data_IF_692997640747
#
_entry.id   IF_692997640747
#
_cell.length_a   1.000
_cell.length_b   1.000
_cell.length_c   1.000
_cell.angle_alpha   90.00
_cell.angle_beta   90.00
_cell.angle_gamma   90.00
#
_symmetry.space_group_name_H-M   'P 1'
#
loop_
_entity.id
_entity.type
_entity.pdbx_description
1 polymer ?
#
# COMPACT_ATOMS: atom_id res chain seq x y z
N UNK A 1 5.90 -20.84 -16.82
CA UNK A 1 5.72 -19.97 -17.60
C UNK A 1 4.94 -18.73 -16.48
N UNK A 2 5.32 -17.47 -16.62
CA UNK A 2 5.16 -16.54 -16.47
C UNK A 2 3.59 -16.23 -16.71
N UNK A 3 2.27 -15.62 -16.14
CA UNK A 3 1.05 -15.23 -16.80
C UNK A 3 0.67 -14.17 -17.69
N UNK A 4 0.31 -14.56 -18.98
CA UNK A 4 0.51 -13.30 -19.93
C UNK A 4 -1.26 -12.44 -19.34
N UNK A 5 0.05 -11.09 -18.38
CA UNK A 5 -0.95 -9.79 -18.07
C UNK A 5 -1.14 -8.87 -19.00
N UNK A 6 -2.63 -8.40 -18.69
CA UNK A 6 -3.13 -6.96 -19.29
C UNK A 6 -3.84 -6.33 -18.23
N UNK A 7 -3.24 -5.27 -18.25
CA UNK A 7 -3.62 -3.94 -17.02
C UNK A 7 -4.75 -2.96 -17.78
N UNK A 8 -5.57 -2.49 -17.27
CA UNK A 8 -6.42 -1.39 -18.19
C UNK A 8 -6.87 -0.57 -16.88
N UNK A 9 -6.55 0.52 -17.02
CA UNK A 9 -7.07 1.47 -16.05
C UNK A 9 -8.35 2.29 -16.46
N UNK A 10 -9.35 2.13 -15.60
CA UNK A 10 -10.74 3.55 -15.48
C UNK A 10 -10.36 4.31 -15.49
N UNK A 11 -10.90 5.48 -15.75
CA UNK A 11 -10.88 7.13 -15.84
C UNK A 11 -12.44 7.84 -15.54
N UNK A 12 -12.64 8.42 -14.96
CA UNK A 12 -13.44 9.63 -15.15
C UNK A 12 -14.79 9.27 -14.62
N UNK A 13 -14.74 8.32 -14.00
CA UNK A 13 -16.50 7.44 -13.54
C UNK A 13 -17.42 8.00 -15.35
N UNK A 14 -16.64 7.10 -16.35
CA UNK A 14 -17.72 6.87 -17.37
C UNK A 14 -18.55 5.45 -17.57
N UNK A 15 -19.73 5.74 -18.01
CA UNK A 15 -20.09 4.43 -18.55
C UNK A 15 -19.32 3.64 -19.49
N UNK A 16 -19.44 2.53 -19.62
CA UNK A 16 -18.67 1.71 -20.53
C UNK A 16 -19.00 1.80 -22.15
N UNK A 17 -18.32 2.06 -22.81
CA UNK A 17 -18.64 2.14 -24.34
C UNK A 17 -19.74 1.61 -25.43
N UNK A 18 -20.33 2.18 -25.77
CA UNK A 18 -21.45 1.02 -26.86
C UNK A 18 -21.60 1.99 -28.04
N UNK A 19 -22.01 1.23 -28.76
CA UNK A 19 -22.35 1.45 -30.21
C UNK A 19 -21.60 1.20 -31.23
N UNK A 20 -20.65 1.25 -32.08
CA UNK A 20 -19.94 0.50 -33.16
C UNK A 20 -18.60 0.51 -33.19
N UNK A 21 -17.83 -0.56 -33.43
CA UNK A 21 -16.58 -0.75 -32.93
C UNK A 21 -16.11 -1.09 -34.57
N UNK A 22 -14.40 -0.07 -35.14
CA UNK A 22 -14.43 1.29 -35.04
C UNK A 22 -15.24 2.10 -35.27
N UNK A 23 -15.54 3.10 -34.64
CA UNK A 23 -16.03 4.45 -34.92
C UNK A 23 -16.90 4.53 -36.18
N UNK A 24 -17.71 5.65 -36.53
CA UNK A 24 -18.26 6.02 -37.76
C UNK A 24 -17.27 6.80 -38.65
N UNK A 25 -16.25 7.58 -37.95
CA UNK A 25 -15.06 8.33 -38.54
C UNK A 25 -13.99 7.32 -38.58
N UNK A 26 -13.66 7.37 -40.14
CA UNK A 26 -11.99 6.85 -40.11
C UNK A 26 -10.91 7.28 -39.53
N UNK A 27 -10.50 8.25 -38.77
CA UNK A 27 -9.67 8.55 -37.46
C UNK A 27 -9.81 8.58 -36.12
N UNK A 28 -11.36 7.37 -35.91
CA UNK A 28 -11.32 7.35 -34.49
C UNK A 28 -12.03 6.35 -34.16
N UNK A 29 -11.49 5.74 -32.88
CA UNK A 29 -12.46 4.67 -32.04
C UNK A 29 -12.86 5.75 -31.57
N UNK A 30 -14.46 4.87 -31.42
CA UNK A 30 -15.58 5.38 -30.26
C UNK A 30 -14.94 4.93 -28.79
N UNK A 31 -14.43 5.40 -28.18
CA UNK A 31 -13.54 5.22 -26.89
C UNK A 31 -13.04 6.61 -26.33
N UNK A 32 -12.98 6.92 -25.52
CA UNK A 32 -12.67 8.50 -24.79
C UNK A 32 -11.11 7.80 -24.00
N UNK A 33 -10.23 8.62 -23.60
CA UNK A 33 -9.38 8.30 -22.45
C UNK A 33 -9.35 7.29 -21.55
N UNK A 34 -8.87 6.05 -21.16
CA UNK A 34 -9.42 5.52 -19.96
C UNK A 34 -10.94 5.24 -19.79
N UNK A 35 -11.88 5.44 -20.78
CA UNK A 35 -12.89 4.56 -20.90
C UNK A 35 -13.14 3.14 -21.09
N UNK A 36 -13.80 2.44 -20.47
CA UNK A 36 -13.96 0.85 -20.62
C UNK A 36 -14.61 0.51 -21.32
N UNK A 37 -15.02 -0.55 -22.45
CA UNK A 37 -15.77 -0.55 -23.18
C UNK A 37 -15.56 -2.98 -23.14
N UNK A 38 -16.47 -3.75 -23.29
CA UNK A 38 -16.59 -4.56 -24.00
C UNK A 38 -16.62 -4.93 -25.29
N UNK A 39 -16.20 -5.54 -26.02
CA UNK A 39 -16.44 -6.23 -27.56
C UNK A 39 -16.84 -7.62 -27.62
N UNK A 40 -17.62 -7.57 -28.80
CA UNK A 40 -17.80 -9.52 -29.14
C UNK A 40 -16.53 -9.83 -29.57
N UNK A 41 -16.36 -11.13 -29.72
CA UNK A 41 -15.12 -12.01 -30.69
C UNK A 41 -15.00 -11.14 -32.25
N UNK A 42 -15.95 -11.08 -33.21
CA UNK A 42 -16.00 -10.36 -34.43
C UNK A 42 -15.27 -8.62 -34.10
N UNK A 43 -15.22 -7.68 -32.94
CA UNK A 43 -14.92 -6.74 -33.02
C UNK A 43 -15.72 -5.62 -33.93
N UNK A 44 -16.71 -5.87 -34.13
CA UNK A 44 -17.80 -5.15 -35.23
C UNK A 44 -18.61 -3.84 -34.33
N UNK A 45 -18.65 -4.42 -32.53
CA UNK A 45 -19.37 -3.46 -32.16
C UNK A 45 -18.97 -3.48 -30.26
N UNK A 46 -19.60 -2.54 -29.37
CA UNK A 46 -19.53 -2.78 -27.82
C UNK A 46 -20.72 -3.67 -27.77
N UNK A 47 -20.73 -4.97 -26.88
CA UNK A 47 -22.12 -5.54 -26.17
C UNK A 47 -22.48 -4.51 -25.01
N UNK A 48 -23.65 -4.39 -25.07
CA UNK A 48 -24.03 -3.79 -23.35
C UNK A 48 -25.48 -4.40 -23.18
N UNK A 49 -26.12 -4.60 -21.88
CA UNK A 49 -27.17 -4.62 -22.06
C UNK A 49 -26.88 -6.14 -21.13
N UNK A 50 -26.72 -6.54 -20.37
CA UNK A 50 -26.42 -7.62 -19.50
C UNK A 50 -26.04 -8.61 -19.97
N UNK A 51 -25.35 -9.08 -20.36
CA UNK A 51 -24.29 -9.73 -21.54
C UNK A 51 -24.06 -10.67 -20.86
N UNK A 52 -24.12 -12.33 -21.42
CA UNK A 52 -23.79 -13.71 -20.87
C UNK A 52 -23.26 -14.24 -22.10
N UNK A 53 -22.60 -15.54 -21.60
CA UNK A 53 -22.00 -16.44 -22.41
C UNK A 53 -22.92 -16.60 -23.50
N UNK A 54 -24.49 -17.56 -23.18
CA UNK A 54 -25.26 -17.46 -24.46
C UNK A 54 -25.13 -16.74 -25.32
N UNK A 55 -24.95 -15.59 -25.04
CA UNK A 55 -25.35 -14.29 -26.31
C UNK A 55 -24.26 -14.03 -26.84
N UNK A 56 -23.25 -14.36 -25.82
CA UNK A 56 -21.48 -13.61 -26.39
C UNK A 56 -20.92 -14.66 -25.77
N UNK A 57 -20.46 -15.89 -26.62
CA UNK A 57 -19.73 -16.94 -26.36
C UNK A 57 -17.96 -16.81 -25.68
N UNK A 58 -17.71 -15.61 -26.61
CA UNK A 58 -16.16 -15.23 -26.26
C UNK A 58 -16.37 -13.16 -26.19
N UNK A 59 -15.78 -12.80 -25.68
CA UNK A 59 -15.54 -11.41 -25.14
C UNK A 59 -14.02 -11.01 -25.73
N UNK A 60 -13.73 -9.76 -25.76
CA UNK A 60 -12.76 -8.89 -25.41
C UNK A 60 -13.30 -7.39 -24.31
N UNK A 61 -12.08 -7.30 -23.58
CA UNK A 61 -12.43 -5.76 -22.61
C UNK A 61 -11.55 -4.86 -23.13
N UNK A 62 -11.61 -4.01 -23.38
CA UNK A 62 -10.93 -2.47 -24.35
C UNK A 62 -10.84 -1.62 -23.51
N UNK A 63 -9.75 -0.40 -23.43
CA UNK A 63 -9.67 0.67 -22.37
C UNK A 63 -9.13 1.86 -23.25
N UNK A 64 -9.82 2.51 -23.87
CA UNK A 64 -9.42 4.09 -24.57
C UNK A 64 -8.46 4.76 -23.89
N UNK A 65 -7.37 4.92 -24.90
CA UNK A 65 -5.88 6.09 -24.48
C UNK A 65 -6.49 7.41 -25.00
N UNK A 66 -5.32 8.27 -24.59
CA UNK A 66 -5.56 9.59 -25.32
C UNK A 66 -4.93 9.45 -26.99
N UNK A 67 -4.73 8.56 -27.14
CA UNK A 67 -4.49 8.05 -28.68
C UNK A 67 -6.03 8.01 -29.56
N UNK A 68 -7.12 7.63 -28.70
CA UNK A 68 -8.14 6.52 -29.31
C UNK A 68 -8.82 7.68 -30.42
N UNK A 69 -8.95 9.14 -30.55
CA UNK A 69 -9.15 10.05 -31.06
C UNK A 69 -8.44 10.86 -32.47
N UNK A 70 -7.19 9.79 -32.28
CA UNK A 70 -5.97 10.29 -33.13
C UNK A 70 -5.32 9.37 -33.56
N UNK A 71 -6.12 8.24 -34.37
CA UNK A 71 -5.23 7.31 -34.98
C UNK A 71 -4.04 7.36 -36.09
N UNK A 72 -4.06 8.54 -36.64
CA UNK A 72 -3.09 9.30 -37.42
C UNK A 72 -1.38 9.36 -36.42
N UNK A 73 -1.57 9.62 -35.18
CA UNK A 73 -0.71 9.78 -33.95
C UNK A 73 -0.21 8.53 -34.10
N UNK A 74 -0.91 7.80 -33.85
CA UNK A 74 -0.48 6.42 -33.37
C UNK A 74 0.89 6.09 -33.97
N UNK A 75 1.69 5.66 -32.98
CA UNK A 75 3.22 5.18 -33.42
C UNK A 75 3.37 3.49 -33.98
N UNK A 76 3.79 3.59 -34.94
CA UNK A 76 4.08 1.96 -35.77
C UNK A 76 4.61 1.25 -34.67
N UNK A 77 5.55 2.05 -34.50
CA UNK A 77 6.73 1.29 -33.21
C UNK A 77 6.47 1.22 -31.86
N UNK A 78 5.09 1.81 -31.35
CA UNK A 78 4.79 1.52 -30.57
C UNK A 78 5.39 2.09 -29.25
N UNK A 79 6.25 3.50 -29.57
CA UNK A 79 6.55 4.50 -28.73
C UNK A 79 5.82 5.73 -28.07
N UNK A 80 4.42 5.77 -28.87
CA UNK A 80 3.45 6.42 -28.05
C UNK A 80 2.12 5.41 -27.48
N UNK A 81 1.03 6.19 -27.09
CA UNK A 81 0.09 4.84 -26.79
C UNK A 81 -0.70 4.54 -27.80
N UNK A 82 -1.01 3.10 -27.46
CA UNK A 82 -1.72 2.48 -28.98
C UNK A 82 -3.06 3.08 -29.11
N UNK A 83 -3.76 2.79 -30.05
CA UNK A 83 -5.25 3.46 -29.96
C UNK A 83 -6.43 3.23 -29.04
N UNK A 84 -6.31 2.41 -28.53
CA UNK A 84 -6.37 1.49 -27.47
C UNK A 84 -5.81 -0.08 -26.62
N UNK A 85 -6.13 -0.01 -25.34
CA UNK A 85 -5.50 -1.78 -24.79
C UNK A 85 -6.87 -2.61 -24.97
N UNK A 86 -5.88 -3.72 -24.98
CA UNK A 86 -7.34 -4.73 -25.72
C UNK A 86 -6.70 -6.16 -24.37
N UNK A 87 -7.52 -6.98 -23.98
CA UNK A 87 -7.66 -7.83 -22.72
C UNK A 87 -7.11 -9.40 -23.94
N UNK A 88 -6.63 -10.40 -23.21
CA UNK A 88 -6.90 -11.87 -24.52
C UNK A 88 -8.31 -11.65 -24.73
N UNK A 89 -8.70 -12.35 -25.27
CA UNK A 89 -10.06 -13.02 -25.56
C UNK A 89 -10.26 -13.80 -24.63
N UNK A 90 -11.34 -13.60 -23.88
CA UNK A 90 -12.29 -14.40 -22.72
C UNK A 90 -13.15 -15.29 -23.15
N UNK A 91 -13.11 -16.72 -23.09
CA UNK A 91 -13.81 -17.67 -23.58
C UNK A 91 -15.01 -17.82 -22.47
N UNK A 92 -15.97 -18.19 -22.63
CA UNK A 92 -17.12 -18.98 -21.36
C UNK A 92 -16.18 -20.12 -21.40
N UNK A 93 -16.58 -20.56 -19.31
CA UNK A 93 -16.05 -21.24 -18.67
C UNK A 93 -14.61 -21.64 -19.05
N UNK A 94 -13.71 -20.52 -19.66
CA UNK A 94 -12.03 -20.47 -19.14
C UNK A 94 -11.83 -20.04 -18.07
N UNK A 95 -12.69 -18.87 -17.35
CA UNK A 95 -12.36 -18.18 -16.12
C UNK A 95 -12.38 -19.26 -14.96
N UNK A 96 -11.04 -18.99 -14.44
CA UNK A 96 -11.01 -19.81 -13.08
C UNK A 96 -10.75 -18.99 -11.88
N UNK A 97 -10.82 -17.67 -12.15
CA UNK A 97 -10.58 -17.12 -10.50
C UNK A 97 -11.13 -15.56 -11.14
N UNK A 98 -12.00 -15.02 -10.30
CA UNK A 98 -11.98 -13.72 -10.19
C UNK A 98 -11.61 -12.96 -8.90
N UNK A 99 -11.06 -12.35 -8.81
CA UNK A 99 -10.68 -11.55 -7.59
C UNK A 99 -10.68 -9.95 -7.41
N UNK A 100 -10.94 -9.72 -6.54
CA UNK A 100 -11.07 -8.04 -6.37
C UNK A 100 -10.71 -7.44 -4.76
N UNK A 101 -9.79 -6.49 -4.90
CA UNK A 101 -8.67 -5.98 -3.96
C UNK A 101 -9.26 -4.78 -3.71
N UNK A 102 -9.81 -3.81 -2.52
CA UNK A 102 -9.55 -2.97 -2.26
C UNK A 102 -8.59 -2.01 -2.01
N UNK A 103 -8.38 -1.12 -1.71
CA UNK A 103 -7.03 -0.73 -1.00
C UNK A 103 -7.04 -0.54 0.31
N UNK A 104 -5.99 -0.71 0.63
CA UNK A 104 -5.95 -0.59 2.37
C UNK A 104 -4.50 0.15 2.64
N UNK A 105 -5.02 0.92 3.94
CA UNK A 105 -3.73 2.21 4.71
C UNK A 105 -3.13 0.86 4.84
N UNK A 106 -1.44 1.38 4.87
CA UNK A 106 -0.12 0.60 5.26
C UNK A 106 -0.05 0.82 7.19
N UNK A 107 0.61 -0.26 7.91
CA UNK A 107 0.27 0.16 9.54
C UNK A 107 2.30 0.13 9.73
N UNK A 108 2.58 0.40 10.78
CA UNK A 108 4.20 0.67 11.23
C UNK A 108 3.97 -0.62 12.09
N UNK A 109 5.54 -1.22 12.20
CA UNK A 109 6.02 -1.90 13.23
C UNK A 109 6.29 -1.30 14.47
N UNK A 110 4.92 -1.94 15.47
CA UNK A 110 5.13 -1.37 17.03
C UNK A 110 5.64 -2.75 17.80
N UNK A 111 6.51 -2.04 19.15
CA UNK A 111 6.93 -2.72 19.52
C UNK A 111 6.86 -1.87 21.18
N UNK A 112 5.82 -2.72 22.28
CA UNK A 112 6.07 -1.88 23.77
C UNK A 112 7.08 -2.58 24.48
N UNK A 113 7.49 -1.55 25.43
CA UNK A 113 8.39 -1.94 26.51
C UNK A 113 7.83 -1.72 27.82
N UNK A 114 7.91 -2.30 28.78
CA UNK A 114 7.22 -2.21 30.00
C UNK A 114 8.66 -2.75 31.05
N UNK A 115 8.90 -1.86 31.96
CA UNK A 115 10.24 -2.57 33.05
C UNK A 115 9.56 -3.00 34.13
N UNK A 116 9.52 -4.16 34.55
CA UNK A 116 8.99 -4.88 35.69
C UNK A 116 9.74 -4.61 37.06
N UNK A 117 10.88 -4.39 37.08
CA UNK A 117 11.62 -4.35 37.64
C UNK A 117 12.04 -3.01 38.30
N UNK A 118 12.08 -2.73 39.65
CA UNK A 118 12.83 -0.96 40.39
C UNK A 118 14.29 -1.24 39.70
N UNK A 119 14.31 -0.45 38.45
CA UNK A 119 15.97 0.14 38.39
C UNK A 119 17.09 0.43 39.83
N UNK A 120 17.86 -0.37 39.64
CA UNK A 120 19.15 0.28 40.86
C UNK A 120 19.85 1.62 40.52
N UNK A 121 20.06 2.48 41.65
CA UNK A 121 21.10 3.44 41.39
C UNK A 121 22.43 2.94 41.08
N UNK A 122 22.91 3.93 40.44
CA UNK A 122 24.75 4.05 40.22
C UNK A 122 24.67 2.47 39.44
N UNK A 123 23.61 2.23 38.06
CA UNK A 123 23.80 1.27 37.47
C UNK A 123 23.21 1.47 35.99
N UNK A 124 24.39 0.92 35.11
CA UNK A 124 24.11 0.61 33.88
C UNK A 124 23.24 0.21 33.42
N UNK A 125 22.50 0.30 32.41
CA UNK A 125 21.28 0.23 31.51
C UNK A 125 21.73 0.48 30.04
N UNK A 126 21.39 -0.40 29.41
CA UNK A 126 21.62 -0.79 27.74
C UNK A 126 20.37 -1.02 26.83
N UNK A 127 20.18 -0.43 25.84
CA UNK A 127 18.56 -0.55 25.02
C UNK A 127 19.97 -0.69 23.59
N UNK A 128 18.82 -1.97 22.94
CA UNK A 128 19.56 -2.08 21.87
C UNK A 128 18.01 -2.11 21.18
N UNK A 129 17.80 -1.37 19.85
CA UNK A 129 17.29 -1.05 18.87
C UNK A 129 17.86 -1.63 17.63
N UNK A 130 17.21 -3.37 17.21
CA UNK A 130 17.47 -3.34 15.71
C UNK A 130 16.49 -3.12 15.04
N UNK A 131 17.05 -2.67 13.80
CA UNK A 131 15.98 -2.19 12.47
C UNK A 131 16.31 -3.48 11.54
N UNK A 132 15.15 -3.68 10.89
CA UNK A 132 15.51 -4.89 10.19
C UNK A 132 14.26 -4.01 9.01
N UNK A 133 15.34 -4.13 7.88
CA UNK A 133 14.86 -3.21 6.34
C UNK A 133 14.03 -4.27 5.33
N UNK A 134 12.83 -3.76 4.33
CA UNK A 134 13.27 -5.20 3.29
C UNK A 134 14.17 -4.75 2.31
N UNK A 135 14.29 -3.88 2.24
CA UNK A 135 15.65 -3.62 1.45
C UNK A 135 17.03 -3.47 1.87
N UNK A 136 18.36 -3.75 1.05
CA UNK A 136 19.11 -3.65 1.43
C UNK A 136 19.86 -2.74 1.52
N UNK A 137 19.95 -1.71 2.68
CA UNK A 137 20.72 -0.14 2.61
C UNK A 137 21.96 0.05 2.39
N UNK A 138 22.48 0.05 1.07
CA UNK A 138 23.39 0.02 0.23
C UNK A 138 24.38 0.97 1.33
N UNK A 139 23.99 2.38 1.79
CA UNK A 139 24.77 3.36 3.02
C UNK A 139 25.23 2.93 3.51
N UNK A 140 24.53 1.97 4.46
CA UNK A 140 25.21 1.91 6.36
C UNK A 140 25.44 0.58 5.82
N UNK A 141 24.94 -0.70 5.57
CA UNK A 141 25.72 -2.00 5.33
C UNK A 141 24.93 -2.88 4.47
N UNK A 142 25.99 -4.06 4.04
CA UNK A 142 25.40 -4.71 2.82
C UNK A 142 24.36 -5.55 3.57
N UNK A 143 24.19 -5.91 5.09
CA UNK A 143 22.79 -6.56 5.77
C UNK A 143 21.81 -5.76 5.85
N UNK A 144 20.43 -6.14 5.38
CA UNK A 144 19.41 -5.87 5.93
C UNK A 144 19.01 -5.43 7.75
N UNK A 145 19.90 -5.51 8.14
CA UNK A 145 19.91 -5.38 9.57
C UNK A 145 21.03 -4.24 9.97
N UNK A 146 20.29 -3.35 11.08
CA UNK A 146 21.00 -2.45 11.37
C UNK A 146 21.07 -2.38 13.12
N UNK A 147 21.79 -1.86 13.86
CA UNK A 147 21.73 -1.99 15.71
C UNK A 147 22.05 -1.08 16.26
N UNK A 148 21.28 0.09 16.70
CA UNK A 148 21.68 0.94 17.39
C UNK A 148 21.70 1.04 18.75
N UNK A 149 22.50 0.57 19.21
CA UNK A 149 23.24 0.26 20.57
C UNK A 149 22.97 2.03 21.56
N UNK A 150 22.06 2.01 22.74
CA UNK A 150 21.58 3.03 23.91
C UNK A 150 21.88 2.82 24.84
N UNK A 151 22.63 3.72 26.10
CA UNK A 151 22.86 3.50 27.74
C UNK A 151 22.83 4.96 28.04
N UNK A 152 22.66 4.37 29.38
CA UNK A 152 22.09 5.85 30.14
C UNK A 152 23.07 4.56 31.82
N UNK A 153 23.37 5.67 32.73
CA UNK A 153 23.54 5.02 34.00
C UNK A 153 22.83 6.09 34.90
N UNK A 154 22.59 5.08 35.71
CA UNK A 154 21.37 6.25 36.66
C UNK A 154 22.10 7.02 38.08
N UNK A 155 21.71 7.88 38.22
CA UNK A 155 22.68 8.55 39.29
C UNK A 155 22.88 8.21 40.51
N UNK A 156 23.85 8.18 41.15
CA UNK A 156 24.25 7.73 42.76
C UNK A 156 23.46 7.91 43.51
N UNK A 157 22.45 8.84 43.83
CA UNK A 157 21.45 9.55 44.57
C UNK A 157 20.35 8.85 43.82
N UNK A 158 19.51 8.31 44.97
CA UNK A 158 18.11 7.49 44.68
C UNK A 158 17.00 8.46 44.06
N UNK A 159 16.13 8.32 43.00
CA UNK A 159 15.53 9.22 42.13
C UNK A 159 14.26 8.99 42.71
N UNK A 160 13.47 9.51 42.47
CA UNK A 160 12.05 9.75 43.87
C UNK A 160 10.87 8.10 42.61
N UNK A 161 10.98 8.27 41.33
CA UNK A 161 10.78 7.43 40.31
C UNK A 161 11.47 6.92 39.34
N UNK A 162 12.48 5.80 40.02
CA UNK A 162 13.70 5.27 39.16
C UNK A 162 13.12 4.71 37.44
N UNK A 163 12.12 3.90 37.33
CA UNK A 163 11.45 3.54 36.36
C UNK A 163 11.25 4.60 34.97
N UNK A 164 10.61 5.84 35.49
CA UNK A 164 10.36 6.80 34.95
C UNK A 164 11.58 7.54 34.43
N UNK A 165 12.41 7.89 35.59
CA UNK A 165 14.00 8.54 34.89
C UNK A 165 14.53 7.76 33.70
N UNK A 166 14.28 5.89 34.40
CA UNK A 166 15.05 5.22 33.10
C UNK A 166 14.22 5.49 32.07
N UNK A 167 13.10 5.36 31.86
CA UNK A 167 12.57 5.63 30.55
C UNK A 167 12.61 6.80 29.48
N UNK A 168 12.34 7.86 30.60
CA UNK A 168 12.73 9.16 29.82
C UNK A 168 14.37 9.32 29.39
N UNK A 169 15.28 8.87 29.90
CA UNK A 169 16.55 8.51 29.82
C UNK A 169 17.28 8.30 28.40
N UNK A 170 16.88 7.04 28.28
CA UNK A 170 16.87 6.02 27.26
C UNK A 170 15.76 6.21 26.16
N UNK A 171 14.73 7.12 25.96
CA UNK A 171 14.23 7.23 25.29
C UNK A 171 14.42 8.40 24.20
N UNK A 172 15.01 9.29 25.53
CA UNK A 172 15.44 10.53 24.50
C UNK A 172 16.68 10.56 23.73
N UNK A 173 17.42 9.65 24.46
CA UNK A 173 18.71 9.34 23.62
C UNK A 173 18.37 8.33 22.38
N UNK A 174 17.69 7.47 22.85
CA UNK A 174 17.75 6.80 21.63
C UNK A 174 16.81 7.69 20.34
N UNK A 175 16.13 8.52 20.77
CA UNK A 175 15.55 9.72 19.78
C UNK A 175 16.38 10.65 19.01
N UNK A 176 17.53 11.03 19.66
CA UNK A 176 18.57 11.94 19.12
C UNK A 176 19.39 11.45 17.92
N UNK A 177 18.67 9.97 17.88
CA UNK A 177 19.50 8.76 16.94
C UNK A 177 18.58 8.80 15.82
N UNK A 178 17.24 9.20 16.02
CA UNK A 178 16.15 9.11 15.26
C UNK A 178 16.22 10.45 14.20
N UNK A 179 15.63 10.23 12.83
CA UNK A 179 15.65 11.07 11.66
C UNK A 179 14.65 12.32 12.19
N UNK A 180 13.66 11.82 13.44
CA UNK A 180 12.79 13.25 13.73
C UNK A 180 13.73 13.73 15.17
N UNK A 181 14.91 13.73 15.62
CA UNK A 181 15.59 14.08 16.40
C UNK A 181 16.84 14.41 16.34
N UNK A 182 17.18 14.52 14.91
CA UNK A 182 18.36 14.98 14.15
C UNK A 182 19.05 13.93 13.92
N UNK A 183 18.96 12.57 13.89
CA UNK A 183 19.81 11.62 13.38
C UNK A 183 19.31 11.12 11.88
N UNK A 184 19.87 9.66 11.85
CA UNK A 184 19.61 9.22 10.58
C UNK A 184 18.56 8.05 10.15
N UNK A 185 18.63 7.70 11.29
CA UNK A 185 17.65 6.21 11.93
C UNK A 185 16.04 6.47 12.12
N UNK A 186 15.28 5.09 11.04
CA UNK A 186 14.43 4.94 11.08
C UNK A 186 13.37 4.61 12.17
N UNK A 187 13.34 5.23 13.06
CA UNK A 187 12.39 4.90 14.37
C UNK A 187 12.11 6.17 15.11
N UNK A 188 11.14 5.73 15.77
CA UNK A 188 10.55 7.10 16.73
C UNK A 188 10.04 5.96 18.03
N UNK A 189 10.59 6.66 19.33
CA UNK A 189 10.10 6.08 20.46
C UNK A 189 9.45 7.22 20.92
N UNK A 190 7.87 6.55 21.90
CA UNK A 190 6.95 6.93 22.51
C UNK A 190 6.82 7.15 24.09
N UNK A 191 7.10 8.21 24.87
CA UNK A 191 6.16 7.48 25.79
C UNK A 191 5.00 7.94 26.21
N UNK A 192 4.14 6.49 26.85
CA UNK A 192 2.89 6.71 26.89
C UNK A 192 2.35 6.68 27.93
N UNK A 193 1.35 7.23 28.94
CA UNK A 193 0.77 7.34 29.89
C UNK A 193 -0.45 6.87 29.62
N UNK A 194 -0.81 5.35 30.59
CA UNK A 194 -2.33 5.38 30.56
C UNK A 194 -3.12 5.99 31.16
N UNK A 195 -4.07 6.36 31.02
CA UNK A 195 -4.88 6.98 31.19
C UNK A 195 -5.47 6.69 32.90
N UNK A 196 -4.96 7.83 33.74
CA UNK A 196 -4.84 7.81 34.93
C UNK A 196 -5.23 9.15 35.08
N UNK A 197 -5.64 9.70 36.73
CA UNK A 197 -6.12 11.15 36.79
C UNK A 197 -4.91 11.60 36.79
N UNK A 198 -4.72 12.90 35.69
CA UNK A 198 -3.46 13.48 35.50
C UNK A 198 -2.81 14.15 34.42
N UNK A 199 -3.66 13.03 33.28
CA UNK A 199 -3.16 13.09 31.77
C UNK A 199 -2.40 14.95 31.44
N UNK A 200 -1.15 14.18 31.25
CA UNK A 200 0.16 14.85 31.11
C UNK A 200 0.54 15.56 29.14
N UNK A 201 -0.08 15.24 28.25
CA UNK A 201 0.02 14.44 26.94
C UNK A 201 -0.82 14.57 26.25
N UNK A 202 -0.21 14.50 25.32
CA UNK A 202 -1.49 14.58 23.47
C UNK A 202 -2.04 13.34 23.78
N UNK A 203 -3.60 13.25 23.81
CA UNK A 203 -4.73 12.14 23.89
C UNK A 203 -4.41 11.29 22.24
N UNK A 204 -4.44 10.21 22.93
CA UNK A 204 -4.67 9.21 21.44
C UNK A 204 -5.41 9.53 20.47
N UNK A 205 -6.80 9.92 21.25
CA UNK A 205 -8.00 10.14 20.59
C UNK A 205 -8.37 11.40 19.88
N UNK A 206 -7.15 12.06 20.09
CA UNK A 206 -6.83 13.44 19.53
C UNK A 206 -6.36 13.22 18.21
N UNK A 207 -5.74 12.88 18.02
CA UNK A 207 -4.43 12.09 16.67
C UNK A 207 -5.25 12.01 15.62
N UNK A 208 -5.10 12.77 14.55
CA UNK A 208 -5.32 12.55 12.68
C UNK A 208 -4.30 12.40 12.45
N UNK A 209 -4.29 12.67 11.02
CA UNK A 209 -3.97 12.96 9.82
C UNK A 209 -2.79 14.75 9.80
N UNK A 210 -1.77 14.39 9.71
CA UNK A 210 -1.45 16.09 9.97
C UNK A 210 -1.29 16.32 11.28
N UNK A 211 -1.77 15.16 12.24
CA UNK A 211 -1.51 16.37 14.11
C UNK A 211 0.02 15.93 14.23
N UNK A 212 0.22 16.88 14.91
CA UNK A 212 1.85 17.46 15.02
C UNK A 212 1.89 17.04 16.55
N UNK A 213 2.40 16.70 16.93
CA UNK A 213 2.71 15.76 18.58
C UNK A 213 4.29 15.68 19.33
N UNK A 214 4.08 16.56 20.31
CA UNK A 214 5.36 16.29 20.85
C UNK A 214 5.91 15.11 21.24
N UNK A 215 7.18 14.91 21.27
CA UNK A 215 7.68 13.88 21.53
C UNK A 215 8.65 13.65 22.40
N UNK A 216 9.61 14.94 22.21
CA UNK A 216 10.59 14.91 23.33
C UNK A 216 10.92 16.46 23.60
N UNK A 217 11.81 16.89 24.40
CA UNK A 217 12.35 18.34 24.50
C UNK A 217 13.89 17.89 25.09
N UNK A 218 14.83 18.32 24.05
CA UNK A 218 16.38 17.75 23.38
C UNK A 218 17.49 19.23 23.93
N UNK A 219 17.98 19.97 24.47
CA UNK A 219 18.81 20.78 24.62
C UNK A 219 17.80 22.27 24.98
N UNK A 220 16.79 21.92 25.35
CA UNK A 220 15.39 22.85 25.60
C UNK A 220 14.72 23.07 24.35
N UNK A 221 14.73 22.34 23.25
CA UNK A 221 13.41 22.59 22.71
C UNK A 221 12.70 21.35 22.19
N UNK A 222 11.46 21.52 21.99
CA UNK A 222 10.40 20.66 22.06
C UNK A 222 10.73 20.29 20.64
N UNK A 223 11.10 18.89 20.22
CA UNK A 223 10.58 18.33 18.77
C UNK A 223 9.15 17.83 18.85
N UNK A 224 9.03 17.80 17.55
CA UNK A 224 7.54 17.47 16.99
C UNK A 224 8.05 15.90 16.18
N UNK A 225 6.77 15.02 15.90
CA UNK A 225 6.58 14.45 14.49
C UNK A 225 5.19 14.79 14.29
N UNK A 226 4.85 14.89 13.19
CA UNK A 226 3.43 14.60 12.29
C UNK A 226 3.01 13.33 12.46
N UNK A 227 1.72 13.11 12.94
CA UNK A 227 1.29 11.94 12.56
C UNK A 227 0.92 11.44 10.95
N UNK A 228 1.17 10.83 10.32
CA UNK A 228 0.49 10.27 8.96
C UNK A 228 -0.45 9.23 9.11
N UNK A 229 -1.13 8.54 8.19
CA UNK A 229 -2.34 7.84 7.67
C UNK A 229 -1.36 6.57 8.27
N UNK A 230 -0.25 6.04 7.83
CA UNK A 230 -0.02 5.01 8.49
C UNK A 230 -0.14 5.12 9.98
N UNK A 231 0.74 5.85 11.04
CA UNK A 231 0.22 6.10 12.30
C UNK A 231 -1.03 6.05 12.73
N UNK A 232 -1.62 7.11 12.19
CA UNK A 232 -3.06 6.74 12.59
C UNK A 232 -3.69 5.25 12.98
N UNK A 233 -3.65 4.50 11.66
CA UNK A 233 -4.11 3.33 11.35
C UNK A 233 -3.39 2.17 12.59
N UNK A 234 -2.37 2.77 12.57
CA UNK A 234 -1.68 1.58 13.48
C UNK A 234 -1.83 1.40 14.79
N UNK A 235 -2.69 3.20 15.39
CA UNK A 235 -2.47 3.48 16.60
C UNK A 235 -4.17 3.23 16.99
N UNK A 236 -4.88 3.20 15.74
CA UNK A 236 -5.99 2.43 15.91
C UNK A 236 -6.51 1.25 16.13
N UNK A 237 -5.54 0.33 15.56
CA UNK A 237 -5.29 -1.28 15.70
C UNK A 237 -5.09 -1.61 16.77
N UNK A 238 -4.12 -0.88 17.41
CA UNK A 238 -3.50 -1.32 18.92
C UNK A 238 -4.73 -1.00 20.03
N UNK A 239 -5.52 0.27 19.61
CA UNK A 239 -6.80 0.53 20.92
C UNK A 239 -7.67 -0.28 20.07
N UNK A 240 -8.07 -1.21 18.90
CA UNK A 240 -9.27 -1.62 19.01
C UNK A 240 -8.89 -3.21 19.17
N UNK A 241 -7.53 -3.89 19.03
CA UNK A 241 -7.19 -5.06 19.48
C UNK A 241 -7.29 -4.79 21.59
N UNK A 242 -7.23 -3.55 21.66
CA UNK A 242 -7.31 -3.33 23.63
C UNK A 242 -6.04 -3.00 24.38
N UNK A 243 -4.87 -3.31 23.48
CA UNK A 243 -3.26 -3.48 23.97
C UNK A 243 -2.95 -1.80 24.14
N UNK A 244 -3.65 -0.74 24.11
CA UNK A 244 -3.67 0.64 23.89
C UNK A 244 -5.30 0.65 24.79
N UNK A 245 -5.52 2.09 25.48
CA UNK A 245 -6.66 2.61 25.43
C UNK A 245 -6.95 3.97 24.19
N UNK A 246 -7.88 4.24 24.18
CA UNK A 246 -8.02 5.69 23.21
C UNK A 246 -7.57 7.13 24.12
N UNK A 247 -7.92 6.87 25.32
CA UNK A 247 -7.71 7.95 26.38
C UNK A 247 -6.68 7.80 26.41
N UNK A 248 -5.24 6.75 26.62
CA UNK A 248 -3.74 6.92 27.03
C UNK A 248 -3.24 8.52 26.36
N UNK A 249 -2.35 9.08 26.73
CA UNK A 249 -1.81 9.69 26.31
C UNK A 249 -0.62 9.66 25.79
N UNK A 250 0.23 10.19 25.00
CA UNK A 250 1.79 10.35 24.56
C UNK A 250 2.25 11.84 25.41
N UNK A 251 3.40 10.99 26.13
CA UNK A 251 3.83 12.27 26.82
C UNK A 251 5.11 12.69 26.06
N UNK A 252 5.54 13.98 26.58
CA UNK A 252 6.58 14.57 25.77
C UNK A 252 7.71 14.00 26.78
N UNK A 253 9.07 13.57 26.80
CA UNK A 253 10.28 13.00 27.18
C UNK A 253 11.11 14.46 26.94
N UNK A 254 11.09 14.52 28.59
CA UNK A 254 12.81 15.60 29.01
C UNK A 254 13.16 14.45 30.21
N UNK A 255 14.48 14.91 29.76
CA UNK A 255 16.09 14.58 30.80
C UNK A 255 15.79 16.04 32.09
N UNK A 256 15.68 16.44 32.39
CA UNK A 256 15.67 17.82 33.09
C UNK A 256 14.30 17.23 34.21
N UNK A 257 13.45 16.19 33.70
CA UNK A 257 12.14 16.14 34.69
C UNK A 257 11.99 14.86 34.88
N UNK A 258 12.83 14.07 34.57
CA UNK A 258 12.73 12.95 34.38
C UNK A 258 12.68 12.31 35.55
N UNK A 259 12.07 11.06 36.23
CA UNK A 259 12.21 10.56 37.70
C UNK A 259 11.53 10.97 38.93
N UNK A 260 11.03 12.55 38.52
CA UNK A 260 10.50 13.22 39.56
C UNK A 260 9.00 13.13 39.77
N UNK A 261 7.99 12.52 39.23
CA UNK A 261 6.78 12.12 38.87
C UNK A 261 6.98 10.55 38.00
N UNK A 262 5.80 9.85 37.84
CA UNK A 262 5.56 8.81 37.33
C UNK A 262 4.93 9.10 35.92
N UNK A 263 5.51 9.90 35.10
CA UNK A 263 5.05 10.19 33.82
C UNK A 263 4.75 9.36 32.63
N UNK A 264 6.23 8.41 32.31
CA UNK A 264 5.57 7.51 31.63
C UNK A 264 5.54 5.98 32.52
N UNK A 265 4.63 5.20 31.87
CA UNK A 265 4.27 4.05 32.31
C UNK A 265 4.68 2.72 31.74
N UNK A 266 4.90 3.29 29.86
CA UNK A 266 4.99 2.43 28.74
C UNK A 266 6.60 3.26 28.12
N UNK A 267 7.43 2.55 26.92
CA UNK A 267 7.86 3.33 26.12
C UNK A 267 7.17 2.30 24.95
N UNK A 268 7.04 3.29 23.74
CA UNK A 268 6.57 2.31 22.52
C UNK A 268 7.74 2.69 21.36
N UNK A 269 8.13 1.96 20.65
CA UNK A 269 9.43 1.98 19.64
C UNK A 269 8.23 1.63 18.02
N UNK A 270 8.50 3.02 17.50
CA UNK A 270 7.32 2.01 15.95
C UNK A 270 8.44 2.39 14.71
N UNK A 271 9.25 1.39 14.16
CA UNK A 271 9.62 1.35 12.89
C UNK A 271 8.98 2.01 11.65
N UNK A 272 9.62 3.27 10.95
CA UNK A 272 9.24 4.32 10.56
C UNK A 272 9.68 3.65 9.08
N UNK A 273 9.04 4.28 7.88
CA UNK A 273 9.25 3.66 6.63
C UNK A 273 10.91 4.24 5.75
N UNK A 274 11.46 3.57 4.67
CA UNK A 274 12.68 3.42 4.70
C UNK A 274 12.38 4.40 3.53
N UNK A 275 13.84 4.96 2.90
CA UNK A 275 13.80 5.99 2.13
C UNK A 275 13.79 5.21 0.55
N UNK A 276 13.06 5.86 -0.24
CA UNK A 276 13.32 5.82 -1.62
C UNK A 276 14.54 5.71 -2.12
N UNK A 277 14.91 4.62 -2.65
CA UNK A 277 16.32 4.63 -3.53
C UNK A 277 16.40 5.86 -4.91
N UNK A 278 17.16 6.48 -5.15
CA UNK A 278 17.53 7.72 -5.85
C UNK A 278 17.61 7.52 -7.27
N UNK A 279 17.96 5.87 -7.57
CA UNK A 279 18.59 5.55 -8.87
C UNK A 279 17.55 4.65 -9.56
N UNK A 280 17.44 3.61 -8.81
CA UNK A 280 16.48 2.65 -8.90
C UNK A 280 15.45 1.81 -7.53
N UNK A 281 14.51 2.19 -7.92
CA UNK A 281 13.54 2.08 -6.54
C UNK A 281 12.65 0.33 -7.34
N UNK A 282 12.53 -0.01 -7.33
CA UNK A 282 11.91 -1.26 -7.92
C UNK A 282 11.10 -2.42 -6.91
N UNK A 283 10.68 -1.40 -5.65
CA UNK A 283 10.21 -2.40 -4.77
C UNK A 283 9.13 -1.37 -4.12
N UNK A 284 7.96 -2.12 -3.43
CA UNK A 284 6.98 -1.69 -3.00
C UNK A 284 6.96 -1.60 -0.95
N UNK A 285 7.69 -2.39 -0.89
CA UNK A 285 8.19 -2.73 0.35
C UNK A 285 9.39 -1.29 0.81
N UNK A 286 8.71 -0.97 1.71
CA UNK A 286 9.13 0.13 2.59
C UNK A 286 9.42 0.19 4.17
N UNK A 287 8.25 -0.73 5.07
CA UNK A 287 8.13 -0.62 6.42
C UNK A 287 9.36 -1.37 7.06
N UNK A 288 9.84 -0.82 8.00
CA UNK A 288 10.74 -1.84 8.60
C UNK A 288 10.35 -2.27 9.92
N UNK A 289 11.10 -3.53 10.12
CA UNK A 289 10.56 -3.94 11.85
C UNK A 289 11.88 -3.60 12.74
N UNK A 290 11.18 -3.59 13.62
CA UNK A 290 11.91 -2.83 14.88
C UNK A 290 11.85 -4.28 15.83
N UNK A 291 12.93 -4.03 16.29
CA UNK A 291 13.22 -5.40 17.25
C UNK A 291 13.90 -4.68 18.57
N UNK A 292 13.75 -4.82 19.99
CA UNK A 292 13.94 -4.15 21.01
C UNK A 292 15.02 -5.33 21.86
N UNK A 293 15.85 -5.08 22.45
CA UNK A 293 16.40 -5.60 23.26
C UNK A 293 17.28 -5.16 24.61
N UNK A 294 17.29 -5.53 25.69
CA UNK A 294 17.93 -4.44 26.98
C UNK A 294 18.31 -5.76 28.13
N UNK A 295 19.08 -5.07 29.05
CA UNK A 295 19.80 -5.54 29.94
C UNK A 295 18.80 -5.26 30.98
N UNK A 296 17.71 -4.24 30.78
CA UNK A 296 16.73 -4.52 31.92
C UNK A 296 15.97 -5.44 31.89
N UNK A 297 15.02 -5.68 33.59
CA UNK A 297 14.38 -6.82 33.43
C UNK A 297 12.88 -6.14 32.85
N UNK A 298 12.61 -6.41 31.95
CA UNK A 298 11.51 -5.72 31.03
C UNK A 298 10.64 -6.72 30.33
N UNK A 299 9.73 -6.51 30.10
CA UNK A 299 8.87 -7.13 28.93
C UNK A 299 8.51 -6.09 27.70
N UNK A 300 9.18 -7.04 26.56
CA UNK A 300 9.29 -6.37 25.66
C UNK A 300 7.91 -7.73 24.45
N UNK A 301 7.31 -6.88 23.93
CA UNK A 301 5.84 -7.29 23.34
C UNK A 301 5.79 -6.67 21.50
N UNK A 302 5.33 -7.51 20.98
CA UNK A 302 4.89 -7.13 19.24
C UNK A 302 3.67 -6.83 19.75
N UNK A 303 3.19 -5.59 19.16
CA UNK A 303 2.05 -4.93 19.09
C UNK A 303 1.35 -5.03 18.08
N UNK A 304 2.13 -4.73 16.49
CA UNK A 304 1.80 -4.63 15.47
C UNK A 304 3.02 -4.70 14.63
N UNK A 305 2.61 -5.98 13.87
CA UNK A 305 3.55 -6.27 12.79
C UNK A 305 3.56 -5.22 11.45
N UNK A 306 4.49 -4.65 10.64
CA UNK A 306 4.30 -3.80 9.90
C UNK A 306 3.91 -4.26 8.49
N UNK A 307 2.94 -3.24 8.15
CA UNK A 307 2.17 -4.16 6.65
C UNK A 307 2.32 -2.72 5.53
N UNK A 308 2.90 -3.08 4.27
CA UNK A 308 2.64 -1.88 3.05
C UNK A 308 0.67 -1.53 2.54
N UNK A 309 0.61 -0.82 2.05
CA UNK A 309 -0.02 0.00 1.46
C UNK A 309 -0.52 -1.27 0.86
N UNK A 310 -2.43 -1.29 0.10
CA UNK A 310 -2.73 -2.31 -0.43
C UNK A 310 -2.85 -1.48 -1.96
N UNK A 311 -2.83 -1.36 -2.97
CA UNK A 311 -3.78 -0.76 -4.01
C UNK A 311 -3.00 0.78 -4.58
N UNK A 312 -1.91 0.94 -4.11
CA UNK A 312 -1.20 1.78 -4.20
C UNK A 312 -0.83 2.12 -5.81
N UNK A 313 -1.03 2.76 -6.40
CA UNK A 313 -0.49 3.16 -8.02
C UNK A 313 1.37 2.68 -8.10
N UNK A 314 2.13 2.97 -7.53
CA UNK A 314 3.22 2.74 -7.24
C UNK A 314 3.70 1.08 -7.88
N UNK A 315 2.84 0.55 -6.96
CA UNK A 315 2.50 -1.13 -6.76
C UNK A 315 2.26 -1.78 -8.45
N UNK A 316 1.23 -0.76 -9.46
CA UNK A 316 0.62 -1.65 -10.23
C UNK A 316 1.60 -0.95 -11.40
N UNK A 317 2.30 0.11 -11.32
CA UNK A 317 3.02 0.90 -12.15
C UNK A 317 4.33 -0.02 -12.13
N UNK A 318 5.18 -0.53 -11.13
CA UNK A 318 6.12 -1.49 -11.22
C UNK A 318 5.47 -3.11 -12.21
N UNK A 319 4.66 -3.51 -11.79
CA UNK A 319 3.96 -4.55 -12.36
C UNK A 319 3.79 -4.17 -13.95
N UNK A 320 3.21 -3.24 -14.17
CA UNK A 320 3.42 -2.84 -15.84
C UNK A 320 4.83 -2.05 -16.37
N UNK A 321 6.06 -1.70 -15.69
CA UNK A 321 6.91 -1.41 -16.21
C UNK A 321 7.64 -3.20 -16.43
N UNK A 322 7.75 -4.20 -15.68
CA UNK A 322 8.01 -5.16 -15.42
C UNK A 322 7.11 -6.06 -16.94
N UNK A 323 6.25 -5.84 -17.30
CA UNK A 323 5.56 -6.40 -18.69
C UNK A 323 6.14 -5.37 -19.97
N UNK A 324 6.46 -4.21 -20.01
CA UNK A 324 6.69 -3.57 -20.77
C UNK A 324 8.08 -4.31 -21.33
N UNK A 325 9.34 -4.35 -20.21
CA UNK A 325 10.36 -4.66 -20.55
C UNK A 325 10.50 -5.86 -20.78
N UNK A 326 9.85 -6.53 -20.35
CA UNK A 326 10.08 -7.97 -21.16
C UNK A 326 9.57 -8.00 -22.60
N UNK A 327 8.48 -6.77 -23.10
CA UNK A 327 7.96 -6.50 -24.78
C UNK A 327 9.11 -5.84 -25.43
N UNK A 328 9.61 -4.97 -24.47
CA UNK A 328 11.44 -4.56 -25.55
C UNK A 328 12.62 -5.64 -25.54
N UNK A 329 12.46 -6.58 -24.54
CA UNK A 329 13.18 -7.39 -24.73
C UNK A 329 12.75 -8.29 -25.69
N UNK A 330 11.93 -8.40 -26.85
CA UNK A 330 11.03 -9.15 -27.67
C UNK A 330 11.70 -8.67 -29.29
N UNK A 331 11.69 -6.66 -29.13
CA UNK A 331 12.46 -5.82 -29.94
C UNK A 331 13.57 -5.83 -30.35
N UNK A 332 14.73 -6.11 -29.50
CA UNK A 332 15.86 -6.44 -29.46
C UNK A 332 16.34 -7.31 -30.05
N UNK A 333 15.75 -7.94 -30.95
CA UNK A 333 16.53 -7.92 -32.69
C UNK A 333 16.97 -6.78 -33.31
N UNK A 334 17.10 -5.67 -32.94
CA UNK A 334 17.05 -4.54 -33.37
C UNK A 334 17.72 -3.26 -32.58
N UNK A 335 19.35 -3.72 -31.76
CA UNK A 335 20.37 -2.67 -31.58
C UNK A 335 19.59 -2.00 -30.15
N UNK A 336 20.88 -2.10 -29.05
CA UNK A 336 20.88 -1.13 -28.31
C UNK A 336 20.09 -0.26 -27.22
N UNK A 337 19.09 -0.47 -27.22
CA UNK A 337 18.24 0.48 -26.26
C UNK A 337 19.17 0.36 -24.46
N UNK A 338 19.09 1.27 -24.26
CA UNK A 338 19.09 1.61 -22.70
C UNK A 338 18.16 1.28 -21.56
N UNK A 339 18.18 0.30 -20.76
CA UNK A 339 17.44 0.44 -19.89
C UNK A 339 16.37 1.51 -19.52
N UNK A 340 17.19 2.72 -19.34
CA UNK A 340 16.51 4.03 -19.51
C UNK A 340 15.19 3.98 -20.38
N UNK A 341 14.94 2.94 -21.58
CA UNK A 341 14.23 3.64 -22.29
C UNK A 341 12.37 3.25 -21.97
N UNK A 342 12.35 2.34 -21.00
CA UNK A 342 11.32 1.69 -20.67
C UNK A 342 10.59 2.76 -19.92
N UNK A 343 11.60 3.48 -19.16
CA UNK A 343 10.68 4.77 -18.59
C UNK A 343 9.76 5.99 -19.40
N UNK A 344 10.38 5.95 -20.36
CA UNK A 344 9.88 6.55 -21.23
C UNK A 344 8.29 6.31 -22.49
N UNK A 345 7.94 5.16 -21.71
CA UNK A 345 6.90 4.25 -22.28
C UNK A 345 5.36 4.83 -21.69
N UNK A 346 4.71 5.43 -22.36
CA UNK A 346 3.12 5.83 -22.19
C UNK A 346 2.25 5.15 -21.18
N UNK A 347 2.35 5.49 -19.44
CA UNK A 347 2.01 4.35 -18.83
C UNK A 347 0.52 5.09 -18.23
N UNK A 348 -0.64 4.01 -18.34
CA UNK A 348 -2.05 4.16 -18.02
C UNK A 348 -2.37 4.85 -16.21
N UNK A 349 -1.35 3.98 -15.88
CA UNK A 349 -1.50 3.87 -14.26
C UNK A 349 -0.99 5.21 -13.41
N UNK A 350 -1.37 5.74 -12.90
CA UNK A 350 -0.72 7.13 -11.85
C UNK A 350 0.03 6.68 -10.70
N UNK A 351 0.91 6.98 -10.40
CA UNK A 351 1.80 6.30 -9.55
C UNK A 351 0.97 6.90 -7.72
N UNK A 352 0.29 8.07 -7.72
CA UNK A 352 0.00 9.09 -6.75
C UNK A 352 -1.60 8.34 -6.80
N UNK A 353 -1.93 7.74 -6.95
CA UNK A 353 -3.30 7.75 -7.37
C UNK A 353 -3.62 6.27 -6.31
N UNK A 354 -4.34 5.73 -5.74
CA UNK A 354 -4.86 4.22 -5.13
C UNK A 354 -5.97 4.10 -6.23
N UNK A 355 -5.72 2.21 -5.98
CA UNK A 355 -6.58 1.58 -6.74
C UNK A 355 -7.38 0.46 -6.45
N UNK A 356 -8.95 0.33 -6.70
CA UNK A 356 -9.29 -0.87 -6.42
C UNK A 356 -9.08 -1.89 -7.45
N UNK A 357 -8.87 -2.98 -7.31
CA UNK A 357 -8.28 -3.58 -8.42
C UNK A 357 -9.15 -4.83 -8.56
N UNK A 358 -9.46 -5.56 -10.02
CA UNK A 358 -10.05 -6.09 -9.96
C UNK A 358 -9.44 -7.19 -11.14
N UNK A 359 -8.78 -8.26 -10.66
CA UNK A 359 -8.29 -9.49 -11.34
C UNK A 359 -8.96 -10.75 -11.59
N UNK A 360 -8.91 -10.75 -13.12
CA UNK A 360 -9.60 -11.94 -13.86
C UNK A 360 -8.68 -12.88 -14.54
N UNK A 361 -8.46 -14.45 -13.76
CA UNK A 361 -7.57 -15.29 -14.48
C UNK A 361 -8.72 -16.18 -15.17
N UNK A 362 -7.86 -16.74 -16.29
CA UNK A 362 -8.52 -17.39 -17.50
C UNK A 362 -7.12 -18.25 -18.15
N UNK A 363 -7.89 -19.65 -18.06
CA UNK A 363 -6.79 -20.62 -18.75
C UNK A 363 -7.25 -20.84 -20.58
N UNK A 364 -6.43 -20.75 -21.26
CA UNK A 364 -6.55 -20.98 -22.78
C UNK A 364 -5.44 -21.41 -23.48
N UNK A 365 -5.87 -22.61 -24.34
CA UNK A 365 -5.41 -22.95 -24.93
C UNK A 365 -4.19 -22.50 -26.29
N UNK A 366 -3.17 -22.48 -25.77
CA UNK A 366 -2.33 -22.52 -27.64
C UNK A 366 -2.06 -23.26 -27.82
N UNK A 367 -2.73 -23.46 -29.17
CA UNK A 367 -2.97 -24.27 -30.30
C UNK A 367 -0.99 -24.31 -31.33
N UNK A 368 0.03 -24.39 -30.60
CA UNK A 368 1.10 -24.47 -31.65
C UNK A 368 0.90 -25.74 -32.35
N UNK A 369 1.52 -26.18 -33.38
CA UNK A 369 1.30 -26.85 -34.31
C UNK A 369 1.50 -28.26 -34.78
N UNK A 370 2.48 -29.12 -33.40
CA UNK A 370 2.30 -30.50 -32.67
C UNK A 370 2.04 -30.18 -31.31
N UNK A 371 1.58 -29.62 -30.35
CA UNK A 371 1.27 -29.40 -29.23
C UNK A 371 0.31 -28.59 -28.17
N UNK A 372 -0.92 -28.50 -27.67
CA UNK A 372 -1.91 -27.79 -27.24
C UNK A 372 -0.78 -27.70 -25.70
N UNK A 373 -0.45 -26.49 -25.68
CA UNK A 373 -0.43 -25.71 -23.77
C UNK A 373 -1.73 -25.09 -23.39
N UNK A 374 -1.69 -25.53 -22.83
CA UNK A 374 -2.45 -24.64 -21.63
C UNK A 374 -1.72 -23.15 -21.08
N UNK A 375 -1.96 -22.15 -21.45
CA UNK A 375 -1.14 -20.80 -20.98
C UNK A 375 -2.74 -19.91 -19.89
N UNK A 376 -2.23 -19.75 -18.60
CA UNK A 376 -2.87 -18.56 -17.99
C UNK A 376 -2.58 -16.95 -18.77
N UNK A 377 -3.93 -17.15 -18.43
CA UNK A 377 -4.23 -15.25 -18.73
C UNK A 377 -4.46 -14.31 -17.44
N UNK A 378 -4.27 -13.27 -17.20
CA UNK A 378 -4.55 -12.02 -16.42
C UNK A 378 -4.83 -10.87 -16.92
N UNK A 379 -6.47 -10.34 -17.01
CA UNK A 379 -6.98 -9.42 -17.04
C UNK A 379 -7.06 -8.33 -15.63
N UNK A 380 -6.64 -7.39 -15.51
CA UNK A 380 -6.54 -6.76 -14.43
C UNK A 380 -7.00 -5.23 -14.71
N UNK A 381 -8.20 -5.12 -13.97
CA UNK A 381 -9.11 -3.86 -14.18
C UNK A 381 -8.83 -2.72 -12.98
N UNK A 382 -8.29 -1.64 -12.89
CA UNK A 382 -7.91 -1.18 -12.09
C UNK A 382 -8.44 0.36 -12.25
N UNK A 383 -9.47 0.55 -10.86
CA UNK A 383 -11.01 1.37 -10.73
C UNK A 383 -9.89 2.60 -9.65
N UNK A 384 -9.94 4.12 -10.20
CA UNK A 384 -9.41 4.86 -9.12
C UNK A 384 -10.46 4.63 -7.44
N UNK A 385 -9.75 4.90 -6.51
CA UNK A 385 -10.17 4.90 -5.48
C UNK A 385 -9.57 6.08 -4.41
N UNK A 386 -10.23 6.32 -3.13
CA UNK A 386 -10.27 7.73 -2.41
C UNK A 386 -10.39 7.33 -0.91
N UNK A 387 -10.24 7.95 0.03
CA UNK A 387 -10.67 8.01 1.48
C UNK A 387 -11.37 8.62 1.59
N UNK A 388 -12.57 8.21 1.99
CA UNK A 388 -13.91 9.01 2.33
C UNK A 388 -13.53 9.82 3.52
N UNK A 389 -12.79 9.69 4.68
CA UNK A 389 -12.99 10.36 5.96
C UNK A 389 -11.42 10.71 6.08
N UNK A 390 -10.56 11.37 5.06
CA UNK A 390 -8.82 11.57 5.60
C UNK A 390 -8.76 12.22 7.00
N UNK A 391 -9.57 12.58 7.67
CA UNK A 391 -9.30 13.55 8.77
C UNK A 391 -9.71 13.09 10.19
N UNK A 392 -10.33 11.60 9.95
CA UNK A 392 -10.82 10.60 11.21
C UNK A 392 -9.52 10.59 12.61
N UNK A 393 -10.07 10.84 13.59
CA UNK A 393 -8.80 10.66 14.53
C UNK A 393 -8.64 8.74 15.39
N UNK A 394 -7.96 8.36 15.80
CA UNK A 394 -8.15 7.72 16.36
C UNK A 394 -8.99 7.26 17.01
N UNK A 395 -10.09 6.05 17.63
CA UNK A 395 -10.91 6.29 18.05
C UNK A 395 -12.11 6.42 18.06
N UNK A 396 -12.17 7.45 16.92
CA UNK A 396 -13.03 8.02 16.25
C UNK A 396 -14.66 6.93 15.42
N UNK A 397 -13.69 6.21 15.00
CA UNK A 397 -14.16 4.93 13.79
C UNK A 397 -13.70 3.83 13.33
N UNK A 398 -13.60 2.64 13.37
CA UNK A 398 -13.09 1.47 13.20
C UNK A 398 -13.86 0.97 11.68
N UNK A 399 -12.77 0.41 11.12
CA UNK A 399 -11.47 1.23 10.46
C UNK A 399 -11.14 2.43 10.95
N UNK A 400 -10.42 2.93 11.01
CA UNK A 400 -10.07 4.62 11.08
C UNK A 400 -10.25 5.51 9.52
N UNK A 401 -9.76 4.54 8.82
CA UNK A 401 -10.06 5.39 6.95
C UNK A 401 -11.02 4.26 6.49
N UNK A 402 -12.06 4.91 6.12
CA UNK A 402 -12.67 4.31 4.72
C UNK A 402 -12.22 4.16 3.64
N UNK A 403 -12.36 3.28 2.62
CA UNK A 403 -11.68 3.35 1.56
C UNK A 403 -12.99 3.03 0.17
N UNK A 404 -13.40 3.92 -0.61
CA UNK A 404 -14.06 3.56 -1.56
C UNK A 404 -13.61 3.69 -2.87
N UNK A 405 -14.44 2.90 -4.12
CA UNK A 405 -14.23 3.27 -5.22
C UNK A 405 -14.72 4.25 -5.85
N UNK A 406 -14.00 5.25 -6.75
CA UNK A 406 -14.76 6.57 -7.21
C UNK A 406 -15.75 6.44 -8.26
N UNK A 407 -15.23 5.65 -8.91
CA UNK A 407 -15.40 5.47 -10.44
C UNK A 407 -16.99 4.53 -9.91
N UNK A 408 -18.22 4.68 -9.47
CA UNK A 408 -19.51 4.35 -9.02
C UNK A 408 -20.12 4.20 -10.40
N UNK A 409 -19.79 5.15 -11.65
CA UNK A 409 -21.01 4.35 -12.71
C UNK A 409 -20.26 3.12 -13.56
N UNK A 410 -18.77 3.58 -13.81
CA UNK A 410 -18.03 2.41 -14.31
C UNK A 410 -18.21 0.93 -13.76
N UNK A 411 -17.81 1.16 -12.02
CA UNK A 411 -18.74 -0.32 -11.19
C UNK A 411 -19.62 -0.69 -11.62
N UNK A 412 -20.73 -0.26 -11.45
CA UNK A 412 -22.21 -0.59 -11.57
C UNK A 412 -22.15 -0.96 -13.42
N UNK A 413 -21.65 -0.19 -14.26
CA UNK A 413 -21.71 -0.87 -15.83
C UNK A 413 -20.94 -1.76 -15.87
N UNK A 414 -19.88 -2.01 -15.30
CA UNK A 414 -18.55 -3.47 -14.89
C UNK A 414 -19.51 -4.39 -14.78
N UNK A 415 -20.19 -4.23 -13.31
CA UNK A 415 -21.12 -5.36 -12.95
C UNK A 415 -22.43 -5.70 -13.84
N UNK A 416 -23.01 -4.17 -14.10
CA UNK A 416 -24.15 -4.95 -15.20
C UNK A 416 -24.25 -5.66 -16.58
N UNK A 417 -22.58 -5.55 -17.07
CA UNK A 417 -22.13 -6.14 -18.17
C UNK A 417 -21.61 -7.18 -17.48
N UNK A 418 -19.85 -6.69 -17.65
CA UNK A 418 -19.03 -7.69 -17.76
C UNK A 418 -19.07 -9.02 -16.23
N UNK A 419 -19.85 -7.84 -15.11
CA UNK A 419 -20.75 -9.02 -14.17
C UNK A 419 -21.25 -10.46 -14.75
N UNK A 420 -22.44 -9.74 -15.34
CA UNK A 420 -23.49 -10.72 -15.82
C UNK A 420 -22.90 -11.38 -16.31
N UNK A 421 -21.96 -11.48 -17.77
CA UNK A 421 -21.14 -12.10 -18.24
C UNK A 421 -20.31 -13.98 -17.48
N UNK A 422 -19.62 -13.03 -16.14
CA UNK A 422 -18.65 -14.10 -15.52
C UNK A 422 -19.87 -14.53 -14.79
N UNK A 423 -21.03 -14.15 -14.38
CA UNK A 423 -21.86 -15.10 -13.87
C UNK A 423 -22.18 -16.16 -14.79
N UNK A 424 -22.63 -15.97 -15.63
CA UNK A 424 -23.22 -16.67 -16.53
C UNK A 424 -22.02 -17.44 -17.41
N UNK A 425 -20.60 -17.31 -17.37
CA UNK A 425 -19.56 -18.50 -16.99
C UNK A 425 -19.39 -19.15 -16.41
N UNK A 426 -19.26 -18.80 -14.63
CA UNK A 426 -19.28 -19.15 -13.66
C UNK A 426 -20.45 -20.90 -14.01
N UNK A 427 -21.40 -20.59 -14.41
CA UNK A 427 -22.75 -21.59 -14.17
C UNK A 427 -21.91 -22.49 -15.51
N UNK A 428 -21.09 -22.51 -16.11
CA UNK A 428 -20.39 -23.30 -17.46
C UNK A 428 -19.16 -23.75 -16.50
N UNK A 429 -18.38 -23.12 -16.07
CA UNK A 429 -17.05 -23.73 -15.26
C UNK A 429 -17.14 -23.20 -13.97
N UNK A 430 -17.03 -23.82 -12.81
CA UNK A 430 -16.89 -22.79 -11.55
C UNK A 430 -15.68 -21.81 -11.65
N UNK A 431 -16.01 -20.63 -11.34
CA UNK A 431 -14.99 -19.70 -10.96
C UNK A 431 -14.84 -19.58 -9.17
N UNK A 432 -13.99 -19.30 -8.84
CA UNK A 432 -13.21 -19.05 -7.36
C UNK A 432 -13.48 -17.48 -7.38
N UNK A 433 -13.99 -17.12 -6.21
CA UNK A 433 -14.15 -15.78 -6.38
C UNK A 433 -13.28 -15.50 -5.20
N UNK A 434 -12.49 -14.06 -4.85
CA UNK A 434 -11.99 -13.92 -3.79
C UNK A 434 -11.98 -12.63 -3.36
N UNK A 435 -11.57 -12.46 -2.22
CA UNK A 435 -11.33 -10.63 -1.49
C UNK A 435 -13.17 -10.10 -1.62
N UNK A 436 -13.13 -8.71 -1.77
CA UNK A 436 -14.31 -8.46 -2.43
C UNK A 436 -15.15 -8.92 -3.24
N UNK A 437 -14.73 -9.89 -4.58
CA UNK A 437 -15.46 -9.75 -5.58
C UNK A 437 -16.36 -11.39 -4.84
N UNK A 438 -17.70 -11.48 -5.97
CA UNK A 438 -18.87 -12.15 -5.76
C UNK A 438 -19.55 -12.51 -7.07
N UNK A 439 -20.26 -13.45 -7.05
CA UNK A 439 -20.42 -13.74 -8.60
C UNK A 439 -22.24 -12.51 -9.17
N UNK A 440 -22.07 -11.92 -7.96
CA UNK A 440 -23.29 -10.89 -8.49
C UNK A 440 -22.72 -9.44 -8.30
N UNK A 441 -21.85 -9.28 -7.56
CA UNK A 441 -20.88 -7.79 -7.75
C UNK A 441 -19.26 -8.44 -7.34
N UNK A 442 -18.89 -8.79 -9.00
CA UNK A 442 -17.17 -9.11 -8.99
C UNK A 442 -16.58 -7.66 -8.82
N UNK A 443 -16.86 -6.56 -9.27
CA UNK A 443 -16.32 -4.76 -9.49
C UNK A 443 -17.24 -4.49 -7.92
N UNK A 444 -16.24 -3.66 -7.74
CA UNK A 444 -16.66 -3.33 -5.74
C UNK A 444 -16.10 -1.48 -6.19
#
# INVERSE_FOLDING_TARGET
MFPQRRILVGKGDQALASGSFPGSAYNQINLADGQLGVLDFDKTGFVSGSITVQNYPSIYVVQGTPMSDKLSQVDRFGFTFPAYYESTLLEGGSVTMVSTTKPEVGRYNVRKMTITDTPLTDTAYHLHITLRNADINRVYDKTRRHTVPVSVTTPATAVAQPNDWVYQNLAVKANTRSIWGGGFERFLVLGVKSAAAGAAGTQLSTIADGTSIPFMVHAGTTYYFTADKDLVQTLQDLVTAGDMSATDDIVTLDTASAGTAASVDYLLFIGLDDQDYFVFDNTIFRKTWIDVGTDLEADIVELSAPKEWVGLGKHWNLIWKEQVGTRLYWNNIYGNFDEQSVDKLPNPVDENQLYTSTIIEFVKKDERTSSSNLITHQLTILLPAGINNPTAAVGAVTPPYTITTTDATTVTELNTNLGAWLASSDQISPIKYVGEASAGNPFV
#
